data_IF_038151432322
#
_entry.id   IF_038151432322
#
_cell.length_a   1.000
_cell.length_b   1.000
_cell.length_c   1.000
_cell.angle_alpha   90.00
_cell.angle_beta   90.00
_cell.angle_gamma   90.00
#
_symmetry.space_group_name_H-M   'P 1'
#
loop_
_entity.id
_entity.type
_entity.pdbx_description
1 polymer ?
#
# COMPACT_ATOMS: atom_id res chain seq x y z
N UNK A 1 0.04 5.42 21.99
CA UNK A 1 -0.14 4.82 20.32
C UNK A 1 0.70 4.19 19.49
N UNK A 2 0.79 3.54 18.97
CA UNK A 2 1.19 2.64 17.60
C UNK A 2 2.06 3.27 16.59
N UNK A 3 2.73 4.50 17.25
CA UNK A 3 3.88 5.17 15.91
C UNK A 3 4.50 4.58 15.47
N UNK A 4 5.06 3.09 15.87
CA UNK A 4 6.18 2.20 15.36
C UNK A 4 5.42 1.80 13.78
N UNK A 5 4.51 1.23 13.83
CA UNK A 5 3.69 0.68 12.90
C UNK A 5 2.98 1.74 11.89
N UNK A 6 2.97 2.97 12.14
CA UNK A 6 2.91 4.43 11.42
C UNK A 6 3.55 4.76 10.31
N UNK A 7 5.23 4.67 11.16
CA UNK A 7 6.07 5.33 10.44
C UNK A 7 6.69 3.76 9.49
N UNK A 8 6.52 2.59 9.57
CA UNK A 8 6.40 1.39 9.17
C UNK A 8 5.88 1.48 7.61
N UNK A 9 4.40 2.35 8.13
CA UNK A 9 3.86 2.05 6.43
C UNK A 9 3.92 3.30 5.91
N UNK A 10 4.30 4.38 6.23
CA UNK A 10 4.72 5.52 5.53
C UNK A 10 6.00 5.45 4.65
N UNK A 11 6.57 4.76 5.42
CA UNK A 11 8.18 3.95 4.56
C UNK A 11 7.85 3.02 3.63
N UNK A 12 7.20 2.55 3.90
CA UNK A 12 6.45 1.69 2.96
C UNK A 12 6.29 2.29 1.81
N UNK A 13 5.19 3.03 1.49
CA UNK A 13 4.25 3.63 0.68
C UNK A 13 5.73 4.17 0.16
N UNK A 14 6.55 5.18 0.97
CA UNK A 14 7.45 5.91 0.03
C UNK A 14 8.55 5.01 -0.58
N UNK A 15 9.27 3.72 -0.40
CA UNK A 15 9.65 2.83 -1.18
C UNK A 15 8.47 2.52 -1.93
N UNK A 16 7.08 1.81 -2.19
CA UNK A 16 6.25 1.44 -3.53
C UNK A 16 6.51 2.84 -4.08
N UNK A 17 6.36 4.03 -3.82
CA UNK A 17 6.35 5.17 -4.82
C UNK A 17 7.62 5.35 -5.71
N UNK A 18 8.74 5.27 -4.97
CA UNK A 18 9.88 5.20 -5.87
C UNK A 18 10.60 4.10 -6.91
N UNK A 19 9.67 3.28 -7.05
CA UNK A 19 9.85 2.39 -8.27
C UNK A 19 9.02 2.52 -9.38
N UNK A 20 7.96 3.66 -9.12
CA UNK A 20 7.11 4.71 -10.15
C UNK A 20 8.35 5.74 -10.02
N UNK A 21 8.88 6.23 -9.71
CA UNK A 21 9.63 7.08 -10.00
C UNK A 21 10.70 7.21 -10.73
N UNK A 22 11.48 6.13 -10.57
CA UNK A 22 12.51 5.35 -10.94
C UNK A 22 11.86 5.06 -12.69
N UNK A 23 11.09 4.38 -12.97
CA UNK A 23 10.35 4.32 -14.16
C UNK A 23 10.09 5.32 -14.78
N UNK A 24 9.29 6.08 -14.62
CA UNK A 24 9.06 7.80 -14.55
C UNK A 24 10.74 8.46 -15.48
N UNK A 25 11.57 8.27 -14.33
CA UNK A 25 12.79 9.06 -14.81
C UNK A 25 13.67 8.24 -16.26
N UNK A 26 13.21 6.70 -16.46
CA UNK A 26 13.89 6.23 -17.60
C UNK A 26 12.53 6.14 -18.49
N UNK A 27 11.92 6.85 -19.02
CA UNK A 27 10.59 6.78 -19.57
C UNK A 27 10.07 5.32 -19.52
N UNK A 28 9.97 4.80 -19.06
CA UNK A 28 9.50 3.11 -18.94
C UNK A 28 7.91 3.25 -18.95
N UNK A 29 7.20 3.40 -19.73
CA UNK A 29 5.57 3.06 -19.84
C UNK A 29 4.90 1.75 -18.95
N UNK A 30 5.91 0.58 -18.95
CA UNK A 30 5.36 -0.64 -18.37
C UNK A 30 5.96 -1.17 -17.19
N UNK A 31 7.21 -0.69 -16.86
CA UNK A 31 7.35 -0.30 -15.45
C UNK A 31 6.92 0.78 -14.77
N UNK A 32 6.44 1.82 -15.09
CA UNK A 32 5.11 2.77 -14.30
C UNK A 32 3.86 1.94 -14.17
N UNK A 33 3.21 1.23 -15.25
CA UNK A 33 2.06 0.40 -15.03
C UNK A 33 2.34 -0.62 -14.20
N UNK A 34 3.16 -1.25 -14.05
CA UNK A 34 3.74 -2.49 -13.18
C UNK A 34 3.84 -2.19 -11.90
N UNK A 35 4.34 -0.85 -11.48
CA UNK A 35 4.48 -0.56 -10.30
C UNK A 35 3.46 -0.35 -9.54
N UNK A 36 1.99 0.01 -10.25
CA UNK A 36 1.08 0.40 -9.21
C UNK A 36 0.11 -0.66 -8.60
N UNK A 37 0.14 -1.73 -8.70
CA UNK A 37 0.08 -2.88 -7.56
C UNK A 37 0.35 -2.61 -6.48
N UNK A 38 2.01 -2.32 -6.40
CA UNK A 38 2.90 -2.16 -5.05
C UNK A 38 2.12 -1.05 -4.51
N UNK A 39 2.30 0.19 -5.50
CA UNK A 39 1.50 1.53 -4.82
C UNK A 39 0.30 1.10 -3.95
N UNK A 40 -0.87 0.77 -4.44
CA UNK A 40 -2.13 0.49 -4.21
C UNK A 40 -2.07 -0.81 -2.94
N UNK A 41 -1.53 -1.53 -2.71
CA UNK A 41 -1.28 -2.43 -1.63
C UNK A 41 -0.37 -1.49 -0.13
N UNK A 42 0.44 -0.79 -1.03
CA UNK A 42 1.22 -0.12 0.30
C UNK A 42 0.11 1.14 1.06
N UNK A 43 -0.96 1.60 -0.11
CA UNK A 43 -1.75 2.49 0.40
C UNK A 43 -2.65 2.12 1.50
N UNK A 44 -3.67 0.42 0.77
CA UNK A 44 -4.19 -0.43 1.72
C UNK A 44 -3.61 -0.75 3.03
N UNK A 45 -2.68 -0.68 3.42
CA UNK A 45 -1.65 -1.41 4.79
C UNK A 45 -1.96 -0.36 5.86
N UNK A 46 -1.91 1.06 5.06
CA UNK A 46 -2.14 1.86 6.45
C UNK A 46 -3.31 1.89 6.23
N UNK A 47 -4.65 2.18 5.60
CA UNK A 47 -5.99 2.62 5.29
C UNK A 47 -6.60 1.65 6.24
N UNK A 48 -6.69 0.69 5.92
CA UNK A 48 -7.25 -0.64 6.38
C UNK A 48 -6.95 -0.94 8.10
N UNK A 49 -6.17 -0.14 8.80
CA UNK A 49 -5.62 -0.02 10.07
C UNK A 49 -5.73 1.02 11.10
N UNK A 50 -5.64 2.17 9.85
CA UNK A 50 -6.35 3.35 10.58
C UNK A 50 -7.21 4.18 10.21
N UNK A 51 -7.44 3.67 8.80
CA UNK A 51 -8.28 4.84 8.28
C UNK A 51 -10.25 4.14 7.90
N UNK A 52 -9.77 2.46 7.50
CA UNK A 52 -11.47 2.31 7.18
C UNK A 52 -11.13 0.70 8.14
N UNK A 53 -11.02 1.09 9.20
CA UNK A 53 -10.40 -0.43 10.36
C UNK A 53 -11.78 -1.36 10.55
N UNK A 54 -13.05 -0.54 10.39
CA UNK A 54 -14.46 -1.60 10.22
C UNK A 54 -14.62 -2.36 8.79
N UNK A 55 -14.00 -2.40 7.58
CA UNK A 55 -13.98 -2.63 6.36
C UNK A 55 -12.99 -3.71 6.26
N UNK A 56 -11.86 -3.45 6.93
CA UNK A 56 -10.43 -4.40 6.72
C UNK A 56 -11.22 -5.69 7.90
N UNK A 57 -12.20 -5.35 8.70
CA UNK A 57 -12.92 -6.47 9.34
C UNK A 57 -14.30 -7.26 8.76
N UNK A 58 -14.85 -6.83 7.42
CA UNK A 58 -15.56 -7.16 6.41
C UNK A 58 -15.13 -8.03 4.97
N UNK A 59 -13.77 -7.34 5.31
CA UNK A 59 -12.71 -8.09 4.22
C UNK A 59 -12.22 -9.49 4.70
N UNK A 60 -12.25 -10.05 5.69
CA UNK A 60 -12.12 -11.67 6.22
C UNK A 60 -12.59 -11.83 5.48
N UNK A 61 -12.25 -13.15 5.17
CA UNK A 61 -13.19 -14.56 4.63
C UNK A 61 -14.42 -14.71 5.84
N UNK A 62 -15.67 -14.89 5.41
CA UNK A 62 -16.39 -15.15 6.67
C UNK A 62 -15.98 -16.80 7.02
N UNK A 63 -15.43 -16.87 8.23
CA UNK A 63 -15.36 -18.77 8.47
C UNK A 63 -16.43 -19.29 8.24
N UNK A 64 -17.26 -19.73 7.52
CA UNK A 64 -18.06 -20.56 7.28
C UNK A 64 -18.20 -21.67 8.22
N UNK A 65 -19.44 -21.31 9.01
CA UNK A 65 -19.84 -22.16 10.32
C UNK A 65 -20.42 -23.37 9.75
#
# INVERSE_FOLDING_TARGET
QDRASWIKFAHGLHDATMESFKAIENKDVEGLLNSGDGIDKACENCHLKYWYPNEAKNLQPQETK
#
